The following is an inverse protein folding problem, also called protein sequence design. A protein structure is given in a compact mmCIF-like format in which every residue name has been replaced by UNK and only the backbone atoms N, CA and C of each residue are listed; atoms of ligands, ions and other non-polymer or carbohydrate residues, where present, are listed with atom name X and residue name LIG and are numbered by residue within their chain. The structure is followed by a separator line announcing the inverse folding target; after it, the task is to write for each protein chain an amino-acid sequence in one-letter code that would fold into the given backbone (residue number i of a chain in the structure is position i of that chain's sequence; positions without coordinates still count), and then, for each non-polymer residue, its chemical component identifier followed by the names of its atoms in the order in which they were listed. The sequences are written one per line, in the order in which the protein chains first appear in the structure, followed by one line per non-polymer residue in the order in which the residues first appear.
data_IF_200241647527
#
_entry.id   IF_200241647527
#
_cell.length_a   1.000
_cell.length_b   1.000
_cell.length_c   1.000
_cell.angle_alpha   90.00
_cell.angle_beta   90.00
_cell.angle_gamma   90.00
#
_symmetry.space_group_name_H-M   'P 1'
#
loop_
_entity.id
_entity.type
_entity.pdbx_description
1 polymer ?
#
# COMPACT_ATOMS: atom_id res chain seq x y z
N UNK A 1 15.20 20.43 15.67
CA UNK A 1 14.47 20.46 14.20
C UNK A 1 12.77 20.79 14.62
N UNK A 2 12.62 21.98 14.04
CA UNK A 2 11.70 22.43 13.91
C UNK A 2 10.05 21.52 13.55
N UNK A 3 9.41 21.42 14.45
CA UNK A 3 8.38 20.88 14.32
C UNK A 3 7.27 21.18 13.12
N UNK A 4 7.27 19.87 12.16
CA UNK A 4 6.92 20.19 10.93
C UNK A 4 5.25 20.48 10.73
N UNK A 5 4.65 20.90 11.78
CA UNK A 5 3.13 21.96 12.14
C UNK A 5 3.31 22.41 13.45
N UNK A 6 2.25 23.03 13.07
CA UNK A 6 1.90 24.42 14.21
C UNK A 6 0.36 24.43 14.54
N UNK A 7 0.36 24.87 15.63
CA UNK A 7 -1.61 25.12 15.81
C UNK A 7 -1.69 26.15 15.05
N UNK A 8 -3.27 25.41 14.34
CA UNK A 8 -3.97 26.04 13.68
C UNK A 8 -4.82 27.78 14.56
N UNK A 9 -4.91 28.51 14.36
CA UNK A 9 -5.40 29.62 15.25
C UNK A 9 -6.75 29.70 15.34
N UNK A 10 -7.65 30.42 15.93
CA UNK A 10 -8.48 30.00 16.14
C UNK A 10 -9.64 31.25 15.18
N UNK A 11 -8.61 32.46 14.37
CA UNK A 11 -9.39 32.97 13.38
C UNK A 11 -8.99 32.30 12.10
N UNK A 12 -8.73 31.08 11.54
CA UNK A 12 -8.73 30.18 10.94
C UNK A 12 -9.82 29.00 10.92
N UNK A 13 -10.77 29.01 12.21
CA UNK A 13 -11.56 27.85 11.94
C UNK A 13 -12.77 28.31 11.81
N UNK A 14 -13.02 27.68 10.21
CA UNK A 14 -13.98 27.24 9.51
C UNK A 14 -15.17 26.55 10.25
N UNK A 15 -16.35 26.52 9.76
CA UNK A 15 -17.83 25.95 10.05
C UNK A 15 -17.17 24.24 10.36
N UNK A 16 -16.47 23.43 9.15
CA UNK A 16 -16.53 22.29 9.28
C UNK A 16 -15.39 21.79 9.63
N UNK A 17 -14.69 22.64 10.18
CA UNK A 17 -13.39 22.32 11.66
C UNK A 17 -14.12 22.20 12.87
N UNK A 18 -14.88 23.90 12.95
CA UNK A 18 -15.64 23.77 14.23
C UNK A 18 -16.96 22.32 14.65
N UNK A 19 -17.16 22.32 13.20
CA UNK A 19 -18.41 20.77 13.60
C UNK A 19 -17.29 20.04 14.23
N UNK A 20 -16.42 19.40 13.78
CA UNK A 20 -15.67 18.13 13.75
C UNK A 20 -15.26 18.66 15.41
N UNK A 21 -14.63 19.49 15.92
CA UNK A 21 -14.49 19.73 17.15
C UNK A 21 -15.01 19.34 17.87
N UNK A 22 -16.35 20.08 17.89
CA UNK A 22 -17.32 20.03 18.32
C UNK A 22 -17.99 18.34 19.02
N UNK A 23 -18.06 17.34 17.45
CA UNK A 23 -17.98 15.73 17.43
C UNK A 23 -16.54 15.48 18.39
N UNK A 24 -15.56 15.89 18.29
CA UNK A 24 -14.61 15.05 18.79
C UNK A 24 -14.72 15.44 20.22
N UNK A 25 -14.92 16.82 20.62
CA UNK A 25 -15.26 17.41 22.03
C UNK A 25 -16.40 16.66 23.22
N UNK A 26 -17.34 16.16 22.33
CA UNK A 26 -18.29 15.33 22.75
C UNK A 26 -17.78 14.07 23.50
N UNK A 27 -16.49 13.64 23.39
CA UNK A 27 -16.18 12.42 24.22
C UNK A 27 -15.21 13.05 25.29
N UNK A 28 -15.32 11.95 26.11
CA UNK A 28 -14.12 12.42 27.67
C UNK A 28 -13.07 12.47 27.57
N UNK A 29 -12.12 11.79 26.06
CA UNK A 29 -10.75 12.04 26.16
C UNK A 29 -10.32 13.22 25.19
N UNK A 30 -11.23 14.10 25.15
CA UNK A 30 -11.24 15.21 23.76
C UNK A 30 -10.58 16.57 24.30
N UNK A 31 -10.24 16.87 25.53
CA UNK A 31 -10.27 17.96 26.03
C UNK A 31 -8.87 19.19 25.19
N UNK A 32 -7.68 17.67 24.66
CA UNK A 32 -6.33 18.47 24.36
C UNK A 32 -6.07 18.48 23.25
N UNK A 33 -7.71 18.02 22.52
CA UNK A 33 -7.56 17.87 20.69
C UNK A 33 -7.85 19.65 20.42
N UNK A 34 -6.68 19.61 19.00
CA UNK A 34 -6.20 21.30 18.49
C UNK A 34 -6.13 20.39 16.89
N UNK A 35 -6.69 21.43 16.27
CA UNK A 35 -6.02 21.61 14.59
C UNK A 35 -4.44 22.23 14.43
N UNK A 36 -3.94 21.38 13.94
CA UNK A 36 -2.99 22.14 13.38
C UNK A 36 -2.58 22.01 11.71
N UNK A 37 -1.58 23.22 11.22
CA UNK A 37 -0.83 23.25 10.20
C UNK A 37 0.20 22.68 9.66
N UNK A 38 0.29 22.04 8.46
CA UNK A 38 1.23 21.31 8.35
C UNK A 38 2.20 22.55 7.27
N UNK A 39 3.27 23.21 8.41
CA UNK A 39 4.14 23.78 7.99
C UNK A 39 5.14 23.80 6.80
N UNK A 40 6.08 22.62 7.11
CA UNK A 40 6.73 22.16 6.09
C UNK A 40 6.15 20.10 6.46
N UNK A 41 6.86 19.50 5.13
CA UNK A 41 6.81 18.30 5.34
C UNK A 41 7.73 17.37 6.26
N UNK A 42 7.36 16.35 7.02
CA UNK A 42 8.17 15.69 8.07
C UNK A 42 9.02 14.97 7.17
N UNK A 43 10.65 15.21 6.96
CA UNK A 43 11.45 14.73 6.18
C UNK A 43 11.72 13.07 6.12
N UNK A 44 11.31 12.64 7.64
CA UNK A 44 11.61 11.29 7.79
C UNK A 44 10.89 10.95 8.72
N UNK A 45 11.09 9.51 9.10
CA UNK A 45 9.76 8.50 10.15
C UNK A 45 10.46 9.38 11.42
N UNK A 46 11.83 9.43 11.75
CA UNK A 46 11.81 10.12 13.37
C UNK A 46 11.31 11.60 13.68
N UNK A 47 11.48 12.30 12.72
CA UNK A 47 10.44 13.65 13.02
C UNK A 47 8.88 13.53 12.86
N UNK A 48 8.14 12.15 12.37
CA UNK A 48 6.88 11.83 12.09
C UNK A 48 6.46 11.23 13.32
N UNK A 49 7.75 10.48 14.14
CA UNK A 49 7.19 9.59 15.54
C UNK A 49 7.42 10.82 16.51
N UNK A 50 8.69 11.46 16.36
CA UNK A 50 8.62 12.64 17.80
C UNK A 50 7.37 13.25 17.80
N UNK A 51 6.94 13.89 16.78
CA UNK A 51 5.98 14.74 16.88
C UNK A 51 4.05 13.77 16.87
N UNK A 52 3.77 13.11 16.52
CA UNK A 52 3.09 12.33 16.61
C UNK A 52 2.62 11.17 18.01
N UNK A 53 3.86 10.72 18.34
CA UNK A 53 3.98 10.25 19.78
C UNK A 53 2.72 8.87 19.64
N UNK A 54 2.74 8.23 18.64
CA UNK A 54 1.86 6.98 17.91
C UNK A 54 0.38 7.01 17.85
N UNK A 55 -0.05 8.17 17.55
CA UNK A 55 -1.55 8.97 17.37
C UNK A 55 -1.72 9.20 15.98
N UNK A 56 -3.18 8.68 15.25
CA UNK A 56 -3.39 8.44 14.10
C UNK A 56 -4.13 10.31 13.93
N UNK A 57 -4.14 10.64 12.16
CA UNK A 57 -4.20 11.63 11.94
C UNK A 57 -5.69 11.32 11.08
N UNK A 58 -6.39 12.70 11.44
CA UNK A 58 -7.57 13.09 10.93
C UNK A 58 -7.32 14.40 9.94
N UNK A 59 -7.37 14.03 8.54
CA UNK A 59 -6.62 14.85 7.48
C UNK A 59 -7.78 16.04 7.16
N UNK A 60 -8.25 17.11 7.17
CA UNK A 60 -9.27 17.58 6.55
C UNK A 60 -9.21 18.52 5.25
N UNK A 61 -7.96 18.74 4.77
CA UNK A 61 -7.75 19.14 3.43
C UNK A 61 -6.57 19.03 3.32
N UNK A 62 -5.82 20.21 2.29
CA UNK A 62 -4.39 20.03 2.45
C UNK A 62 -3.27 19.99 3.24
N UNK A 63 -4.03 20.87 4.50
CA UNK A 63 -2.88 21.73 5.11
C UNK A 63 -3.21 21.64 6.37
N UNK A 64 -4.36 20.78 6.96
CA UNK A 64 -5.00 21.36 8.30
C UNK A 64 -5.59 19.75 8.59
N UNK A 65 -5.03 19.49 9.62
CA UNK A 65 -4.86 18.53 10.20
C UNK A 65 -5.17 18.28 11.94
N UNK A 66 -5.83 17.03 12.49
CA UNK A 66 -5.68 16.61 14.04
C UNK A 66 -4.93 15.16 14.13
N UNK A 67 -4.44 15.49 15.33
CA UNK A 67 -3.79 14.38 15.83
C UNK A 67 -4.42 13.62 16.94
N UNK A 68 -4.66 12.16 16.68
CA UNK A 68 -5.77 11.70 17.72
C UNK A 68 -4.83 10.35 17.85
N UNK A 69 -5.12 9.78 19.06
CA UNK A 69 -4.84 7.95 19.53
C UNK A 69 -6.36 7.13 18.77
N UNK A 70 -7.07 8.00 18.67
CA UNK A 70 -8.22 7.18 18.11
C UNK A 70 -9.23 8.09 17.72
N UNK A 71 -10.02 7.44 16.54
CA UNK A 71 -10.83 8.60 16.08
C UNK A 71 -12.55 8.12 16.76
N UNK A 72 -12.56 9.07 17.76
CA UNK A 72 -13.47 8.42 18.33
C UNK A 72 -15.19 7.98 17.55
N UNK A 73 -15.74 6.96 18.83
CA UNK A 73 -16.98 6.75 17.99
C UNK A 73 -17.85 7.77 17.75
N UNK A 74 -17.99 8.67 18.51
CA UNK A 74 -19.07 9.80 17.48
C UNK A 74 -18.80 10.54 16.54
N UNK A 75 -18.01 10.00 15.68
CA UNK A 75 -17.50 10.25 14.67
C UNK A 75 -18.38 9.04 13.71
N UNK A 76 -19.19 8.91 12.97
CA UNK A 76 -19.77 8.31 12.57
C UNK A 76 -19.10 7.73 11.19
N UNK A 77 -19.31 6.18 10.46
CA UNK A 77 -18.89 6.08 9.37
C UNK A 77 -18.82 6.77 7.99
N UNK A 78 -20.79 7.65 8.17
CA UNK A 78 -20.75 7.99 7.73
C UNK A 78 -20.52 9.74 7.10
N UNK A 79 -19.81 10.23 8.11
CA UNK A 79 -19.43 11.42 8.49
C UNK A 79 -18.76 11.77 7.04
N UNK A 80 -18.78 12.98 6.94
CA UNK A 80 -18.38 13.69 5.56
C UNK A 80 -16.78 14.03 5.53
N UNK A 81 -15.98 13.53 7.16
CA UNK A 81 -14.86 13.57 7.33
C UNK A 81 -14.06 12.32 7.70
N UNK A 82 -14.71 11.49 6.86
CA UNK A 82 -14.27 9.78 6.54
C UNK A 82 -14.78 9.39 5.08
N UNK A 83 -14.85 10.44 4.14
CA UNK A 83 -14.96 9.68 2.61
C UNK A 83 -13.52 9.28 2.37
N UNK A 84 -12.87 9.56 2.69
CA UNK A 84 -11.47 8.85 1.89
C UNK A 84 -11.09 8.11 3.37
N UNK A 85 -10.28 7.06 2.93
CA UNK A 85 -9.23 6.61 4.24
C UNK A 85 -7.65 5.85 3.76
N UNK A 86 -6.69 6.03 4.37
CA UNK A 86 -5.97 4.97 3.97
C UNK A 86 -4.99 4.39 5.71
N UNK A 87 -4.69 3.32 5.33
CA UNK A 87 -3.53 2.66 6.49
C UNK A 87 -2.37 2.60 6.24
N UNK A 88 -1.48 3.35 6.76
CA UNK A 88 0.03 3.37 6.07
C UNK A 88 0.75 2.40 7.10
N UNK A 89 1.03 1.19 7.25
CA UNK A 89 2.46 0.76 7.97
C UNK A 89 3.37 0.56 7.76
N UNK A 90 3.99 1.48 8.54
CA UNK A 90 6.00 1.74 8.67
C UNK A 90 6.12 0.77 9.69
N UNK A 91 7.73 -0.19 9.71
CA UNK A 91 8.19 -0.86 10.68
C UNK A 91 7.86 -0.64 11.92
N UNK A 92 7.58 0.57 11.89
CA UNK A 92 7.63 0.47 13.87
C UNK A 92 6.13 1.81 14.14
N UNK A 93 5.36 1.66 12.73
CA UNK A 93 4.22 2.48 13.53
C UNK A 93 3.31 2.26 12.39
N UNK A 94 2.02 2.39 12.96
CA UNK A 94 1.01 2.35 12.07
C UNK A 94 0.24 3.97 11.73
N UNK A 95 0.45 4.70 10.46
CA UNK A 95 -0.79 6.01 10.62
C UNK A 95 -2.16 5.73 9.54
N UNK A 96 -3.28 6.25 10.62
CA UNK A 96 -4.14 5.87 10.15
C UNK A 96 -4.62 7.78 9.36
N UNK A 97 -5.34 7.29 8.32
CA UNK A 97 -5.57 8.67 7.49
C UNK A 97 -7.26 8.87 7.69
N UNK A 98 -7.42 9.46 7.63
CA UNK A 98 -9.26 10.19 7.08
C UNK A 98 -9.30 11.45 6.60
N UNK A 99 -9.82 11.98 5.77
CA UNK A 99 -10.04 12.67 4.67
C UNK A 99 -11.89 13.09 4.28
N UNK A 100 -11.44 14.12 4.36
CA UNK A 100 -13.03 14.85 3.29
C UNK A 100 -13.29 14.58 1.63
N UNK A 101 -12.63 13.75 1.28
CA UNK A 101 -12.40 13.37 0.26
C UNK A 101 -11.18 12.24 -0.55
N UNK A 102 -11.21 11.61 -0.60
CA UNK A 102 -10.50 10.56 -1.70
C UNK A 102 -8.97 11.10 -2.03
N UNK A 103 -9.36 12.30 -2.94
CA UNK A 103 -7.70 13.26 -2.99
C UNK A 103 -7.09 13.45 -1.97
N UNK A 104 -7.88 13.74 -1.01
CA UNK A 104 -6.97 14.51 0.08
C UNK A 104 -6.47 13.32 0.75
N UNK A 105 -6.81 12.52 0.81
CA UNK A 105 -5.97 11.36 1.46
C UNK A 105 -5.20 10.19 0.56
N UNK A 106 -5.37 10.88 -0.91
CA UNK A 106 -3.98 10.16 -1.81
C UNK A 106 -3.12 10.88 -2.06
N UNK A 107 -3.46 12.32 -1.50
CA UNK A 107 -2.41 13.48 -1.90
C UNK A 107 -1.24 13.34 -0.33
N UNK A 108 -1.85 13.08 0.79
CA UNK A 108 -1.79 12.92 2.33
C UNK A 108 -0.38 11.58 2.22
N UNK A 109 -0.91 10.75 1.77
CA UNK A 109 -0.03 9.28 1.61
C UNK A 109 0.50 9.32 0.95
N UNK A 110 0.75 10.03 -0.63
CA UNK A 110 2.32 9.89 -1.08
C UNK A 110 2.72 11.07 -0.70
N UNK A 111 2.78 11.85 0.31
CA UNK A 111 3.36 12.47 1.11
C UNK A 111 4.53 11.75 2.37
N UNK A 112 3.48 10.90 3.01
CA UNK A 112 4.43 9.86 3.92
C UNK A 112 4.81 9.01 3.25
N UNK A 113 4.35 8.68 2.03
CA UNK A 113 5.37 7.85 1.15
C UNK A 113 6.99 8.09 0.67
N UNK A 114 7.10 9.38 0.30
CA UNK A 114 8.02 9.79 0.37
C UNK A 114 9.30 10.20 1.36
N UNK A 115 8.75 10.31 2.48
CA UNK A 115 10.06 9.97 3.88
C UNK A 115 11.75 9.60 3.47
N UNK A 116 12.06 10.67 3.85
CA UNK A 116 14.08 9.59 3.41
C UNK A 116 14.69 8.70 3.94
N UNK A 117 13.40 8.27 5.01
CA UNK A 117 13.82 7.43 6.28
C UNK A 117 14.95 5.74 5.55
N UNK A 118 15.85 5.32 5.92
CA UNK A 118 16.18 3.82 5.54
C UNK A 118 15.04 2.70 5.83
N UNK A 119 13.96 3.00 5.53
CA UNK A 119 13.09 2.00 6.37
C UNK A 119 12.39 1.36 4.64
N UNK A 120 12.69 0.09 5.37
CA UNK A 120 13.18 -1.12 4.13
C UNK A 120 11.74 -1.45 3.22
N UNK A 121 10.60 -1.43 4.47
CA UNK A 121 9.29 -1.52 3.66
C UNK A 121 8.13 -0.41 3.98
N UNK A 122 7.29 -0.17 3.42
CA UNK A 122 6.23 0.62 3.44
C UNK A 122 5.11 -0.09 3.08
N UNK A 123 3.79 -0.48 3.73
CA UNK A 123 2.43 -1.34 3.43
C UNK A 123 1.57 -0.06 3.45
N UNK A 124 0.42 -0.49 2.69
CA UNK A 124 -0.77 1.00 2.50
C UNK A 124 -1.74 -0.50 2.36
N UNK A 125 -2.94 0.15 2.88
CA UNK A 125 -4.33 -0.89 2.93
C UNK A 125 -4.06 -2.27 3.43
N UNK A 126 -3.24 -2.60 4.76
CA UNK A 126 -2.57 -4.13 5.15
C UNK A 126 -4.35 -4.67 5.84
N UNK A 127 -4.81 -3.67 6.28
CA UNK A 127 -5.69 -3.87 7.49
C UNK A 127 -7.28 -3.80 6.99
N UNK A 128 -7.25 -4.27 5.31
CA UNK A 128 -9.02 -3.92 5.14
C UNK A 128 -9.58 -5.16 5.43
N UNK A 129 -10.28 -5.37 6.08
CA UNK A 129 -11.21 -6.24 6.73
C UNK A 129 -12.62 -6.25 6.09
N UNK A 130 -12.81 -5.82 4.94
CA UNK A 130 -13.90 -5.85 4.29
C UNK A 130 -15.49 -4.64 4.73
N UNK A 131 -16.46 -5.71 4.90
CA UNK A 131 -17.34 -4.94 4.65
C UNK A 131 -17.61 -3.71 5.89
N UNK A 132 -18.15 -2.27 5.16
CA UNK A 132 -17.82 -1.03 5.94
C UNK A 132 -16.49 -0.31 5.92
N UNK A 133 -15.24 -1.21 5.49
CA UNK A 133 -14.00 -0.07 5.41
C UNK A 133 -13.93 0.52 3.99
N UNK A 134 -13.82 1.56 3.44
CA UNK A 134 -13.41 2.27 2.21
C UNK A 134 -12.49 1.95 1.92
N UNK A 135 -11.79 1.38 0.44
CA UNK A 135 -10.88 0.82 -0.54
C UNK A 135 -9.75 2.23 -0.31
N UNK A 136 -8.71 2.46 0.13
CA UNK A 136 -6.83 3.07 0.39
C UNK A 136 -7.70 4.23 -1.19
N UNK A 137 -7.52 5.24 -1.09
CA UNK A 137 -7.11 5.81 -2.54
C UNK A 137 -5.99 5.33 -3.07
N UNK A 138 -5.75 5.38 -3.65
CA UNK A 138 -3.77 4.93 -4.77
C UNK A 138 -4.03 6.01 -5.97
N UNK A 139 -4.68 6.97 -6.18
CA UNK A 139 -4.23 7.69 -7.24
C UNK A 139 -2.91 8.68 -7.38
N UNK A 140 -2.29 8.71 -6.44
CA UNK A 140 -0.80 8.89 -6.53
C UNK A 140 0.20 7.79 -6.95
N UNK A 141 -0.29 6.99 -7.56
CA UNK A 141 0.11 5.36 -8.06
C UNK A 141 0.53 6.11 -9.62
N UNK A 142 1.58 7.58 -9.68
CA UNK A 142 1.72 7.84 -11.17
C UNK A 142 3.13 7.51 -11.43
N UNK A 143 3.45 7.88 -12.52
CA UNK A 143 5.12 8.05 -13.07
C UNK A 143 5.91 8.73 -12.41
N UNK A 144 5.17 10.35 -12.03
CA UNK A 144 5.69 10.99 -11.28
C UNK A 144 6.56 10.73 -9.65
N UNK A 145 5.42 9.83 -9.11
CA UNK A 145 5.51 9.42 -7.68
C UNK A 145 6.25 8.58 -7.95
N UNK A 146 6.20 7.77 -8.82
CA UNK A 146 7.74 6.14 -8.64
C UNK A 146 8.75 7.32 -8.75
N UNK A 147 8.98 8.00 -9.73
CA UNK A 147 10.39 8.83 -10.16
C UNK A 147 11.02 9.17 -8.34
N UNK A 148 9.84 9.67 -7.96
CA UNK A 148 9.85 11.05 -6.66
C UNK A 148 10.41 9.37 -5.59
N UNK A 149 9.98 8.37 -5.79
CA UNK A 149 10.07 7.31 -4.81
C UNK A 149 11.61 6.88 -4.73
N UNK A 150 11.77 6.61 -6.14
CA UNK A 150 13.56 5.96 -6.22
C UNK A 150 14.24 7.20 -6.17
N UNK A 151 14.09 8.42 -6.30
CA UNK A 151 15.00 9.19 -5.69
C UNK A 151 15.52 9.77 -4.34
N UNK A 152 14.02 9.15 -3.59
CA UNK A 152 14.44 9.58 -2.12
C UNK A 152 15.16 8.35 -1.52
N UNK A 153 14.39 7.16 -2.55
CA UNK A 153 14.37 5.69 -1.69
C UNK A 153 14.50 4.45 -2.56
N UNK A 154 15.42 3.69 -3.54
CA UNK A 154 15.66 3.23 -4.38
C UNK A 154 15.66 2.04 -3.96
N UNK A 155 15.69 1.69 -2.41
CA UNK A 155 15.50 0.20 -2.38
C UNK A 155 14.18 -0.21 -1.19
N UNK A 156 13.24 0.91 -1.15
CA UNK A 156 12.02 0.60 -0.27
C UNK A 156 11.07 -0.80 -0.95
N UNK A 157 10.74 -1.53 -0.58
CA UNK A 157 9.93 -2.20 -1.10
C UNK A 157 8.25 -1.64 -0.24
N UNK A 158 7.80 -1.62 -1.51
CA UNK A 158 6.64 -0.78 -1.61
C UNK A 158 5.41 -1.86 -1.39
N UNK A 159 4.20 -2.13 -0.23
CA UNK A 159 3.77 -3.26 -0.32
C UNK A 159 1.98 -2.77 -0.56
N UNK A 160 1.89 -2.97 -1.34
CA UNK A 160 0.26 -2.52 -2.31
C UNK A 160 -0.76 -3.84 -1.20
N UNK A 161 -1.60 -3.56 -0.21
CA UNK A 161 -2.53 -4.52 0.56
C UNK A 161 -3.97 -4.67 0.21
N UNK A 162 -4.57 -5.24 0.40
CA UNK A 162 -6.15 -5.74 0.13
C UNK A 162 -6.82 -4.10 0.03
N UNK A 163 -6.65 -2.88 1.07
CA UNK A 163 -7.44 -2.10 0.76
C UNK A 163 -7.00 -1.57 -0.52
N UNK A 164 -5.84 -1.68 -1.14
CA UNK A 164 -5.82 -0.82 -2.46
C UNK A 164 -6.42 -1.32 -3.46
N UNK A 165 -7.00 -0.84 -4.86
CA UNK A 165 -7.36 -0.62 -5.77
C UNK A 165 -6.92 -0.01 -6.80
N UNK A 166 -6.05 -0.43 -8.19
CA UNK A 166 -5.82 0.15 -8.86
C UNK A 166 -6.43 -0.04 -10.29
N UNK A 167 -6.58 1.16 -10.76
CA UNK A 167 -6.82 1.34 -12.44
C UNK A 167 -5.77 0.98 -13.13
N UNK A 168 -6.28 0.57 -14.20
CA UNK A 168 -5.41 0.11 -15.46
C UNK A 168 -4.39 1.28 -15.55
N UNK A 169 -4.61 2.95 -15.89
CA UNK A 169 -3.39 3.70 -15.56
C UNK A 169 -2.22 3.58 -14.74
N UNK A 170 -2.79 3.57 -13.30
CA UNK A 170 -1.81 3.15 -12.19
C UNK A 170 -0.95 1.46 -12.46
N UNK A 171 -1.88 0.71 -13.22
CA UNK A 171 -1.17 -0.47 -13.16
C UNK A 171 -0.45 -0.59 -14.52
N UNK A 172 -0.50 0.40 -15.27
CA UNK A 172 0.75 0.11 -16.31
C UNK A 172 1.62 1.08 -16.01
N UNK A 173 1.95 2.18 -14.74
CA UNK A 173 2.84 3.09 -14.99
C UNK A 173 3.62 2.53 -13.85
N UNK A 174 2.87 1.34 -13.26
CA UNK A 174 4.35 0.68 -11.80
C UNK A 174 4.58 -0.43 -12.76
N UNK A 175 4.04 -1.32 -13.77
CA UNK A 175 4.61 -2.45 -14.54
C UNK A 175 5.37 -1.64 -15.48
N UNK A 176 5.60 -0.34 -16.24
CA UNK A 176 6.57 -0.03 -17.06
C UNK A 176 7.36 0.94 -16.63
N UNK A 177 7.52 1.15 -15.12
CA UNK A 177 8.61 1.94 -14.69
C UNK A 177 9.92 1.51 -14.76
N UNK A 178 10.53 2.39 -15.55
CA UNK A 178 12.21 2.41 -16.13
C UNK A 178 13.34 2.04 -15.23
N UNK A 179 12.80 2.22 -13.80
CA UNK A 179 14.06 1.27 -12.88
C UNK A 179 13.16 0.32 -12.13
N UNK A 180 14.37 -0.72 -11.79
CA UNK A 180 13.78 -2.19 -11.44
C UNK A 180 13.09 -1.96 -9.43
N UNK A 181 11.85 -1.99 -9.70
CA UNK A 181 10.79 -1.89 -8.34
C UNK A 181 10.93 -3.50 -7.53
N UNK A 182 10.89 -2.87 -6.01
CA UNK A 182 10.46 -3.95 -5.23
C UNK A 182 8.62 -3.81 -4.98
N UNK A 183 8.18 -4.39 -5.30
CA UNK A 183 6.80 -4.32 -4.93
C UNK A 183 6.34 -5.75 -4.79
N UNK A 184 5.63 -5.05 -3.45
CA UNK A 184 4.49 -6.21 -3.39
C UNK A 184 3.12 -6.05 -3.33
N UNK A 185 2.16 -7.19 -3.73
CA UNK A 185 1.13 -6.68 -4.27
C UNK A 185 -0.24 -8.02 -3.77
N UNK A 186 -1.04 -7.16 -3.18
CA UNK A 186 -1.96 -8.24 -2.25
C UNK A 186 -3.61 -7.19 -2.77
N UNK A 187 -3.08 -6.08 -3.55
CA UNK A 187 -4.48 -5.50 -4.17
C UNK A 187 -5.64 -5.97 -4.47
N UNK A 188 -6.26 -5.16 -4.79
CA UNK A 188 -7.87 -5.12 -6.49
C UNK A 188 -7.14 -4.66 -7.51
N UNK A 189 -7.42 -5.21 -8.70
CA UNK A 189 -7.45 -4.36 -9.69
C UNK A 189 -8.42 -4.27 -10.53
N UNK A 190 -8.97 -3.07 -11.29
CA UNK A 190 -9.79 -2.70 -12.40
C UNK A 190 -9.81 -3.74 -13.39
N UNK A 191 -9.07 -4.53 -14.28
CA UNK A 191 -8.87 -5.52 -14.85
C UNK A 191 -8.53 -6.76 -14.77
N UNK A 192 -8.36 -7.24 -13.47
CA UNK A 192 -8.01 -8.47 -12.76
C UNK A 192 -6.34 -8.54 -13.33
N UNK A 193 -5.98 -6.87 -13.83
CA UNK A 193 -4.54 -7.15 -13.31
C UNK A 193 -3.96 -7.07 -14.20
N UNK A 194 -4.34 -7.48 -16.35
CA UNK A 194 -4.74 -7.73 -17.32
C UNK A 194 -3.24 -6.46 -17.85
N UNK A 195 -3.62 -5.02 -17.64
CA UNK A 195 -2.89 -4.04 -17.86
C UNK A 195 -1.36 -4.28 -17.10
N UNK A 196 -1.35 -4.81 -16.10
CA UNK A 196 -0.27 -4.92 -15.59
C UNK A 196 0.78 -5.86 -15.97
N UNK A 197 -0.22 -7.84 -15.97
CA UNK A 197 0.81 -8.27 -17.03
C UNK A 197 1.35 -8.50 -18.21
N UNK A 198 0.44 -7.66 -19.24
CA UNK A 198 0.43 -6.88 -20.80
C UNK A 198 1.58 -6.02 -20.60
N UNK A 199 1.53 -5.12 -19.65
CA UNK A 199 2.77 -4.22 -19.60
C UNK A 199 4.23 -5.11 -18.86
N UNK A 200 4.15 -5.68 -18.36
CA UNK A 200 5.40 -6.44 -17.80
C UNK A 200 5.89 -7.59 -18.91
N UNK A 201 4.93 -7.81 -18.88
CA UNK A 201 5.49 -8.55 -20.68
C UNK A 201 6.19 -8.18 -21.49
N UNK A 202 6.11 -7.47 -21.80
CA UNK A 202 6.96 -6.36 -22.81
C UNK A 202 7.70 -5.71 -22.57
N UNK A 203 7.96 -5.80 -21.42
CA UNK A 203 9.54 -5.39 -20.79
C UNK A 203 10.71 -5.69 -21.47
N UNK A 204 11.57 -4.90 -22.01
CA UNK A 204 13.16 -5.08 -22.16
C UNK A 204 14.07 -5.36 -21.38
N UNK A 205 13.70 -4.43 -20.18
CA UNK A 205 14.88 -4.29 -18.88
C UNK A 205 14.19 -5.00 -17.67
N UNK A 206 14.35 -5.37 -16.67
CA UNK A 206 14.50 -5.88 -15.27
C UNK A 206 13.71 -5.16 -14.69
N UNK A 207 12.50 -5.63 -14.44
CA UNK A 207 11.52 -5.06 -13.59
C UNK A 207 12.14 -4.89 -12.11
N UNK A 208 12.73 -5.61 -11.48
CA UNK A 208 13.31 -5.92 -10.25
C UNK A 208 12.36 -7.18 -9.50
N UNK A 209 11.93 -6.95 -8.32
CA UNK A 209 10.93 -8.05 -7.42
C UNK A 209 9.74 -7.58 -7.27
N UNK A 210 9.28 -8.96 -7.89
CA UNK A 210 7.61 -8.75 -7.67
C UNK A 210 7.50 -9.65 -6.83
N UNK A 211 6.38 -9.64 -5.70
CA UNK A 211 5.97 -10.37 -4.61
C UNK A 211 5.11 -10.48 -4.17
N UNK A 212 4.43 -11.57 -4.41
CA UNK A 212 2.81 -12.51 -4.63
C UNK A 212 2.81 -12.78 -2.85
N UNK A 213 2.24 -12.24 -1.85
CA UNK A 213 2.45 -13.06 -0.40
C UNK A 213 1.20 -13.09 -0.42
N UNK A 214 0.43 -13.68 -0.44
CA UNK A 214 -0.86 -14.34 0.48
C UNK A 214 -0.85 -13.65 1.90
N UNK A 215 -0.61 -12.74 2.21
CA UNK A 215 -0.53 -12.59 3.90
C UNK A 215 -1.71 -13.10 4.52
N UNK A 216 -2.97 -14.04 3.61
CA UNK A 216 -4.23 -13.97 4.13
C UNK A 216 -4.54 -15.77 3.23
N UNK A 217 -3.99 -16.81 3.65
CA UNK A 217 -4.54 -17.79 3.75
C UNK A 217 -5.48 -18.19 4.56
N UNK A 218 -6.04 -17.57 5.16
CA UNK A 218 -7.14 -17.53 6.15
C UNK A 218 -8.27 -16.90 5.62
N UNK A 219 -8.62 -15.79 4.97
CA UNK A 219 -9.87 -15.59 4.67
C UNK A 219 -10.38 -15.99 3.49
N UNK A 220 -11.24 -16.90 3.23
CA UNK A 220 -11.96 -17.54 2.41
C UNK A 220 -12.92 -16.35 1.45
N UNK A 221 -13.53 -15.35 1.78
CA UNK A 221 -13.78 -14.20 0.96
C UNK A 221 -13.40 -13.80 0.15
N UNK A 222 -11.64 -13.59 0.49
CA UNK A 222 -10.95 -13.08 -0.67
C UNK A 222 -10.44 -13.75 -1.57
N UNK A 223 -10.37 -14.91 -1.93
CA UNK A 223 -10.05 -15.56 -2.37
C UNK A 223 -10.67 -15.98 -3.96
N UNK A 224 -12.16 -15.92 -3.90
CA UNK A 224 -13.26 -16.01 -4.53
C UNK A 224 -13.12 -14.79 -5.55
N UNK A 225 -12.52 -13.41 -5.29
CA UNK A 225 -12.89 -12.55 -5.85
C UNK A 225 -11.61 -12.13 -6.37
N UNK A 226 -10.49 -12.35 -6.49
CA UNK A 226 -9.14 -11.86 -6.72
C UNK A 226 -8.06 -12.90 -7.11
N UNK A 227 -7.20 -12.11 -7.87
CA UNK A 227 -5.92 -13.10 -8.15
C UNK A 227 -5.65 -14.81 -8.76
N UNK A 228 -6.29 -15.39 -8.69
CA UNK A 228 -5.88 -16.82 -9.63
C UNK A 228 -5.57 -16.51 -11.04
N UNK A 229 -6.38 -15.98 -11.89
CA UNK A 229 -6.06 -15.41 -12.96
C UNK A 229 -4.84 -14.61 -13.14
N UNK A 230 -4.72 -13.49 -11.80
CA UNK A 230 -3.23 -12.60 -12.04
C UNK A 230 -2.07 -13.88 -11.86
N UNK A 231 -2.05 -14.53 -11.11
CA UNK A 231 -0.76 -15.18 -10.51
C UNK A 231 -0.74 -16.20 -11.71
N UNK A 232 -1.55 -16.67 -12.27
CA UNK A 232 -0.74 -17.73 -13.42
C UNK A 232 -0.48 -16.63 -14.53
N UNK A 233 -1.39 -15.57 -14.99
CA UNK A 233 -0.66 -14.50 -15.97
C UNK A 233 1.00 -14.16 -15.87
N UNK A 234 1.12 -13.52 -14.37
CA UNK A 234 2.41 -13.24 -14.18
C UNK A 234 3.27 -14.36 -14.98
N UNK A 235 3.31 -15.90 -14.28
CA UNK A 235 4.31 -16.58 -15.15
C UNK A 235 4.79 -17.15 -16.57
N UNK A 236 4.25 -15.91 -17.40
CA UNK A 236 4.41 -15.59 -18.50
C UNK A 236 5.14 -14.14 -19.10
N UNK A 237 5.49 -13.40 -17.71
CA UNK A 237 6.44 -12.68 -17.66
C UNK A 237 7.77 -12.47 -16.93
N UNK A 238 8.17 -13.49 -16.25
CA UNK A 238 9.13 -13.77 -15.60
C UNK A 238 10.70 -14.16 -15.99
N UNK A 239 10.68 -13.58 -17.42
CA UNK A 239 11.77 -12.99 -18.15
C UNK A 239 12.16 -11.82 -17.86
N UNK A 240 11.60 -10.83 -17.05
CA UNK A 240 12.00 -9.99 -16.55
C UNK A 240 11.60 -9.56 -15.16
N UNK A 241 11.88 -10.30 -14.16
CA UNK A 241 10.69 -10.15 -13.02
C UNK A 241 11.59 -11.14 -12.46
N UNK A 242 12.17 -10.69 -11.58
CA UNK A 242 12.70 -11.38 -9.77
C UNK A 242 11.00 -12.34 -8.97
N UNK A 243 10.65 -12.91 -9.03
CA UNK A 243 9.40 -13.30 -8.10
C UNK A 243 9.97 -14.02 -6.82
N UNK A 244 8.65 -13.35 -6.09
CA UNK A 244 8.59 -14.01 -4.38
C UNK A 244 7.56 -14.52 -4.27
N UNK A 245 7.11 -15.87 -3.46
CA UNK A 245 5.95 -16.32 -3.88
C UNK A 245 5.72 -17.37 -2.48
N UNK A 246 4.69 -17.94 -2.56
CA UNK A 246 4.54 -19.11 -1.33
C UNK A 246 3.98 -20.09 -2.35
N UNK A 247 3.90 -21.43 -1.64
CA UNK A 247 3.60 -22.70 -2.20
C UNK A 247 1.84 -22.67 -2.37
N UNK A 248 1.66 -21.99 -2.19
CA UNK A 248 -0.15 -22.00 -2.17
C UNK A 248 -0.37 -21.62 -3.78
N UNK A 249 0.09 -20.49 -3.97
CA UNK A 249 -0.06 -20.25 -5.48
C UNK A 249 -0.19 -21.35 -6.18
N UNK A 250 0.97 -22.38 -5.95
CA UNK A 250 0.77 -23.61 -6.85
C UNK A 250 -0.39 -24.66 -6.36
N UNK A 251 -1.05 -24.39 -5.45
CA UNK A 251 -2.13 -25.47 -5.42
C UNK A 251 -3.63 -25.30 -6.32
N UNK A 252 -3.78 -26.08 -6.51
CA UNK A 252 -5.00 -26.57 -7.53
C UNK A 252 -5.38 -25.75 -8.97
N UNK A 253 -4.39 -25.51 -9.97
CA UNK A 253 -3.89 -25.42 -11.23
C UNK A 253 -3.02 -25.69 -11.91
N UNK A 254 -2.76 -25.29 -13.32
CA UNK A 254 -2.13 -25.53 -14.77
C UNK A 254 -0.66 -25.00 -14.01
N UNK A 255 -0.95 -23.92 -13.06
CA UNK A 255 0.49 -23.45 -12.82
C UNK A 255 1.65 -24.15 -12.35
N UNK A 256 1.76 -25.45 -12.07
CA UNK A 256 2.67 -26.29 -12.74
C UNK A 256 3.50 -26.90 -13.32
N UNK A 257 2.96 -25.64 -14.64
CA UNK A 257 3.18 -26.37 -16.13
C UNK A 257 4.16 -25.24 -16.87
N UNK A 258 5.25 -25.44 -17.29
CA UNK A 258 6.52 -25.60 -16.34
C UNK A 258 6.99 -24.07 -16.47
N UNK A 259 8.09 -23.89 -15.22
CA UNK A 259 9.14 -23.24 -15.31
C UNK A 259 10.02 -23.12 -16.88
N UNK A 260 9.24 -23.67 -18.01
CA UNK A 260 9.90 -23.59 -19.09
C UNK A 260 9.86 -21.72 -19.67
N UNK A 261 9.64 -21.26 -19.32
CA UNK A 261 10.45 -19.59 -19.73
C UNK A 261 11.17 -19.50 -18.70
N UNK A 262 12.69 -18.37 -19.43
CA UNK A 262 13.12 -18.13 -18.59
C UNK A 262 12.94 -17.31 -17.80
N UNK A 263 13.12 -17.45 -16.68
CA UNK A 263 12.60 -16.49 -15.38
C UNK A 263 14.32 -15.94 -14.93
N UNK A 264 13.56 -15.02 -14.86
CA UNK A 264 15.02 -14.43 -14.04
C UNK A 264 15.53 -14.99 -12.46
N UNK A 265 14.69 -14.82 -11.95
CA UNK A 265 14.45 -15.35 -10.75
C UNK A 265 13.74 -15.68 -9.98
N UNK A 266 13.30 -17.02 -9.27
CA UNK A 266 12.18 -17.30 -8.65
C UNK A 266 12.32 -17.92 -7.22
N UNK A 267 11.74 -17.28 -6.26
CA UNK A 267 12.34 -17.53 -4.90
C UNK A 267 10.59 -17.94 -4.21
N UNK A 268 10.16 -19.25 -3.41
CA UNK A 268 9.05 -19.35 -3.18
C UNK A 268 9.30 -19.69 -1.82
N UNK A 269 8.46 -19.59 -0.75
CA UNK A 269 8.48 -20.09 0.64
C UNK A 269 6.92 -21.27 0.96
N UNK A 270 7.51 -22.26 1.30
CA UNK A 270 6.62 -23.32 1.41
C UNK A 270 6.25 -23.24 3.13
N UNK A 271 5.00 -22.84 3.08
CA UNK A 271 4.77 -22.34 4.95
C UNK A 271 4.14 -23.44 5.61
N UNK A 272 4.26 -24.85 4.95
CA UNK A 272 4.09 -26.67 5.99
C UNK A 272 4.67 -27.53 5.41
N UNK A 273 5.16 -27.57 5.94
CA UNK A 273 6.29 -29.31 5.71
C UNK A 273 5.92 -30.82 5.03
N UNK A 274 4.21 -30.57 5.20
CA UNK A 274 3.16 -31.19 4.74
C UNK A 274 2.79 -31.21 3.39
N UNK A 275 3.60 -29.89 2.90
CA UNK A 275 2.97 -29.43 1.48
C UNK A 275 4.64 -29.50 0.80
N UNK A 276 5.30 -30.11 1.33
CA UNK A 276 6.66 -30.35 0.49
C UNK A 276 6.42 -31.14 -0.41
N UNK A 277 5.85 -32.53 -0.13
CA UNK A 277 5.50 -33.64 -0.89
C UNK A 277 4.81 -33.49 -2.07
N UNK A 278 3.88 -32.43 -2.04
CA UNK A 278 3.54 -32.07 -3.18
C UNK A 278 4.18 -30.72 -4.25
N UNK A 279 5.14 -30.72 -3.73
CA UNK A 279 6.13 -29.46 -4.50
C UNK A 279 7.08 -30.10 -4.75
N UNK A 280 7.62 -31.23 -4.84
CA UNK A 280 8.88 -32.32 -5.09
C UNK A 280 8.87 -32.65 -6.14
N UNK A 281 7.55 -32.25 -6.96
CA UNK A 281 7.16 -32.64 -8.13
C UNK A 281 7.88 -31.59 -9.54
N UNK A 282 7.78 -30.76 -9.04
CA UNK A 282 8.90 -29.13 -9.72
C UNK A 282 10.57 -29.52 -9.54
N UNK A 283 10.53 -30.33 -10.89
CA UNK A 283 12.26 -30.20 -11.41
C UNK A 283 12.40 -28.33 -12.06
N UNK A 284 12.89 -28.32 -11.40
CA UNK A 284 13.75 -27.03 -11.93
C UNK A 284 14.50 -26.84 -12.79
N UNK A 285 14.48 -27.64 -13.61
CA UNK A 285 15.38 -27.44 -14.64
C UNK A 285 16.31 -26.23 -14.97
N UNK A 286 17.65 -26.25 -14.80
CA UNK A 286 18.71 -25.45 -15.65
C UNK A 286 18.72 -24.70 -16.35
N UNK A 287 18.72 -23.65 -17.44
CA UNK A 287 18.35 -24.05 -18.61
C UNK A 287 19.95 -23.84 -19.46
N UNK A 288 20.21 -24.59 -20.02
CA UNK A 288 21.80 -24.73 -20.64
C UNK A 288 21.68 -23.28 -21.10
N UNK A 289 22.67 -22.66 -21.33
CA UNK A 289 23.33 -21.20 -21.84
C UNK A 289 23.84 -22.51 -22.61
N UNK A 290 23.48 -21.42 -24.25
CA UNK A 290 23.96 -21.84 -25.75
C UNK A 290 25.01 -20.37 -25.61
#
# INVERSE_FOLDING_TARGET
MACWFRDLPASEMNDDRSTLMTQLRATKRSSKMQFYHAVHHPCNMKCLIEDLEGHQLVWLDAESFIVTKKLPKSVPYSSKFRKGTACIEFTYMTIYIYGTSSRVVALVTERFLLLKDPCYSICIGANYNGTGDKLTPTTFLDTRFLQELFEVNPHRLLVLGRGCYLSKQQSVALASHPKPLKLEVDCMFEDYGRAFVETLSQRTTDFGVLSLWTRSCFDKRYTEKSSYGFHSEIMSALSHVSLRTTSQIWKGSQCIIPLSSSALRLEYTIPNSSEIAEVEILTVAPKKSN
#
